data_IF_351684578170
#
_entry.id   IF_351684578170
#
_cell.length_a   1.000
_cell.length_b   1.000
_cell.length_c   1.000
_cell.angle_alpha   90.00
_cell.angle_beta   90.00
_cell.angle_gamma   90.00
#
_symmetry.space_group_name_H-M   'P 1'
#
loop_
_entity.id
_entity.type
_entity.pdbx_description
1 polymer ?
#
# COMPACT_ATOMS: atom_id res chain seq x y z
N UNK A 1 0.27 9.45 32.04
CA UNK A 1 0.49 8.25 32.21
C UNK A 1 1.52 7.98 33.73
N UNK A 2 0.60 7.09 34.51
CA UNK A 2 1.57 6.98 35.60
C UNK A 2 3.03 5.81 34.65
N UNK A 3 3.94 5.46 35.63
CA UNK A 3 5.38 5.02 35.23
C UNK A 3 5.09 3.65 35.06
N UNK A 4 4.66 2.87 35.52
CA UNK A 4 4.17 1.42 35.51
C UNK A 4 3.52 1.12 33.85
N UNK A 5 2.04 2.05 34.09
CA UNK A 5 1.21 2.46 32.60
C UNK A 5 2.44 2.71 30.86
N UNK A 6 3.13 3.21 31.24
CA UNK A 6 4.18 3.96 30.48
C UNK A 6 4.95 2.70 30.03
N UNK A 7 5.79 2.24 31.17
CA UNK A 7 6.08 1.15 30.87
C UNK A 7 5.58 0.02 30.26
N UNK A 8 4.31 -0.24 30.30
CA UNK A 8 3.49 -1.16 29.92
C UNK A 8 3.22 -0.86 28.18
N UNK A 9 3.37 0.53 28.33
CA UNK A 9 2.87 0.63 26.43
C UNK A 9 4.33 0.96 25.78
N UNK A 10 5.16 1.20 26.18
CA UNK A 10 6.58 0.86 25.76
C UNK A 10 6.83 -0.60 25.28
N UNK A 11 6.96 -1.59 26.37
CA UNK A 11 6.79 -3.33 26.17
C UNK A 11 6.03 -3.36 24.66
N UNK A 12 4.87 -3.00 24.83
CA UNK A 12 3.57 -3.38 24.09
C UNK A 12 4.41 -2.95 22.78
N UNK A 13 4.21 -1.53 22.59
CA UNK A 13 4.87 -1.15 21.25
C UNK A 13 6.47 -1.47 20.73
N UNK A 14 7.43 -1.49 21.62
CA UNK A 14 8.73 -2.48 21.41
C UNK A 14 7.92 -4.30 20.99
N UNK A 15 7.55 -4.54 21.40
CA UNK A 15 6.91 -6.12 21.03
C UNK A 15 6.20 -6.37 19.95
N UNK A 16 5.20 -5.06 19.35
CA UNK A 16 3.85 -5.72 18.77
C UNK A 16 4.63 -4.98 17.40
N UNK A 17 5.11 -3.86 17.44
CA UNK A 17 5.43 -2.96 16.33
C UNK A 17 6.99 -2.82 15.67
N UNK A 18 8.00 -2.85 16.10
CA UNK A 18 9.31 -3.17 16.03
C UNK A 18 9.52 -4.16 15.14
N UNK A 19 10.10 -4.25 13.93
CA UNK A 19 10.51 -5.53 13.30
C UNK A 19 9.57 -6.67 13.28
N UNK A 20 8.54 -5.98 12.99
CA UNK A 20 6.66 -6.38 12.69
C UNK A 20 6.70 -6.89 11.28
N UNK A 21 6.66 -8.22 10.83
CA UNK A 21 6.40 -8.30 9.29
C UNK A 21 4.99 -8.27 9.61
N UNK A 22 4.22 -7.82 8.33
CA UNK A 22 3.25 -7.53 8.51
C UNK A 22 2.34 -8.56 7.94
N UNK A 23 1.52 -9.80 8.54
CA UNK A 23 0.46 -10.43 7.89
C UNK A 23 0.23 -10.45 6.16
N UNK A 24 -0.10 -9.35 5.77
CA UNK A 24 -0.35 -8.91 4.79
C UNK A 24 0.45 -7.78 4.10
N UNK A 25 1.52 -7.96 3.23
CA UNK A 25 1.96 -6.69 2.67
C UNK A 25 1.27 -5.47 2.20
N UNK A 26 1.74 -4.80 2.28
CA UNK A 26 1.22 -3.52 1.48
C UNK A 26 0.98 -3.73 -0.17
N UNK A 27 0.19 -3.30 -0.57
CA UNK A 27 -0.34 -3.42 -2.29
C UNK A 27 1.39 -2.99 -2.61
N UNK A 28 1.53 -4.10 -3.95
CA UNK A 28 2.86 -4.25 -4.47
C UNK A 28 4.43 -3.98 -3.45
N UNK A 29 3.78 -3.68 -2.64
CA UNK A 29 5.09 -4.41 -1.73
C UNK A 29 5.55 -5.46 -1.45
N UNK A 30 7.63 -5.72 -1.57
CA UNK A 30 8.03 -7.09 -1.01
C UNK A 30 8.25 -6.61 0.30
N UNK A 31 8.21 -7.56 1.48
CA UNK A 31 8.74 -7.71 2.50
C UNK A 31 9.66 -8.84 2.92
N UNK A 32 11.14 -8.48 3.18
CA UNK A 32 12.04 -9.58 3.46
C UNK A 32 12.61 -8.75 4.81
N UNK A 33 12.57 -11.00 5.28
CA UNK A 33 13.42 -10.34 6.75
C UNK A 33 14.71 -11.18 6.39
N UNK A 34 15.77 -10.29 7.72
CA UNK A 34 17.11 -10.36 7.46
C UNK A 34 17.36 -10.39 9.03
N UNK A 35 17.83 -11.68 9.44
CA UNK A 35 17.90 -11.43 11.30
C UNK A 35 16.88 -10.68 11.80
N UNK A 36 17.68 -10.20 12.51
CA UNK A 36 15.97 -9.04 13.13
C UNK A 36 15.77 -7.72 13.09
N UNK A 37 15.65 -7.80 11.15
CA UNK A 37 15.78 -6.70 10.38
C UNK A 37 14.45 -6.79 9.78
N UNK A 38 13.65 -6.16 9.28
CA UNK A 38 12.54 -6.27 8.19
C UNK A 38 12.45 -5.10 7.11
N UNK A 39 12.71 -5.41 5.78
CA UNK A 39 12.73 -4.32 4.97
C UNK A 39 11.43 -4.71 4.48
N UNK A 40 10.87 -3.40 3.98
CA UNK A 40 9.75 -3.66 3.01
C UNK A 40 10.05 -2.67 1.68
N UNK A 41 10.23 -3.07 0.55
CA UNK A 41 10.52 -2.82 -0.73
C UNK A 41 8.99 -2.05 -1.32
N UNK A 42 9.26 -1.27 -1.56
CA UNK A 42 7.98 -0.22 -1.88
C UNK A 42 8.05 0.01 -3.94
N UNK A 43 8.87 -0.11 -4.22
CA UNK A 43 9.75 -0.01 -5.74
C UNK A 43 9.95 1.51 -5.77
N UNK A 44 9.04 2.28 -5.00
CA UNK A 44 9.40 3.63 -5.23
C UNK A 44 10.77 4.12 -4.27
N UNK A 45 10.27 3.65 -3.15
CA UNK A 45 11.26 3.97 -1.39
C UNK A 45 11.01 2.52 -0.86
N UNK A 46 11.77 2.29 0.30
CA UNK A 46 11.70 1.59 1.21
C UNK A 46 12.21 1.68 2.75
N UNK A 47 11.60 0.67 3.47
CA UNK A 47 11.90 1.03 5.12
C UNK A 47 12.63 -0.21 5.59
N UNK A 48 13.58 -0.03 6.65
CA UNK A 48 14.08 -0.62 7.97
C UNK A 48 13.61 -0.65 8.90
N UNK A 49 12.59 -1.61 9.28
CA UNK A 49 12.12 -1.62 10.77
C UNK A 49 13.06 -3.18 11.26
N UNK A 50 13.03 -3.09 12.55
CA UNK A 50 14.10 -3.93 13.29
C UNK A 50 13.34 -4.08 15.12
N UNK A 51 13.27 -5.33 15.72
CA UNK A 51 13.25 -5.56 16.88
C UNK A 51 14.07 -5.06 17.82
N UNK A 52 14.21 -4.99 19.35
CA UNK A 52 15.00 -4.47 20.15
C UNK A 52 16.26 -5.33 19.79
N UNK A 53 17.56 -4.51 19.27
CA UNK A 53 18.75 -5.55 19.52
C UNK A 53 19.52 -5.24 20.56
N UNK A 54 18.78 -5.92 21.77
CA UNK A 54 19.52 -6.15 22.80
C UNK A 54 20.52 -7.28 23.05
N UNK A 55 20.33 -8.06 21.85
CA UNK A 55 20.68 -9.52 21.97
C UNK A 55 21.44 -9.90 20.63
N UNK A 56 22.19 -8.73 19.58
CA UNK A 56 22.58 -8.38 18.63
C UNK A 56 24.33 -7.97 19.55
N UNK A 57 25.20 -8.96 18.97
CA UNK A 57 27.11 -8.55 19.15
C UNK A 57 26.97 -7.40 18.52
N UNK A 58 27.57 -6.57 19.39
CA UNK A 58 28.35 -4.97 19.01
C UNK A 58 29.06 -5.40 17.66
N UNK A 59 29.95 -6.72 16.83
CA UNK A 59 30.90 -7.01 16.13
C UNK A 59 30.22 -7.36 15.23
N UNK A 60 28.96 -7.46 15.30
CA UNK A 60 28.04 -7.96 14.00
C UNK A 60 27.52 -7.31 13.31
N UNK A 61 26.77 -5.92 14.07
CA UNK A 61 26.27 -5.01 13.89
C UNK A 61 26.22 -4.60 12.62
N UNK A 62 27.78 -3.78 12.26
CA UNK A 62 28.28 -3.47 11.14
C UNK A 62 28.30 -4.06 9.84
N UNK A 63 28.25 -5.11 9.97
CA UNK A 63 27.84 -6.35 8.96
C UNK A 63 26.50 -6.71 8.58
N UNK A 64 25.53 -6.53 9.56
CA UNK A 64 24.08 -6.35 9.38
C UNK A 64 23.87 -4.59 8.55
N UNK A 65 23.92 -4.17 9.25
CA UNK A 65 24.02 -2.63 8.44
C UNK A 65 23.77 -2.73 6.95
N UNK A 66 25.59 -2.99 6.49
CA UNK A 66 25.98 -3.16 5.44
C UNK A 66 25.32 -4.01 4.49
N UNK A 67 24.35 -4.91 4.75
CA UNK A 67 23.60 -6.04 3.88
C UNK A 67 22.24 -4.89 3.79
N UNK A 68 21.46 -4.25 4.45
CA UNK A 68 20.34 -3.83 4.76
C UNK A 68 21.01 -2.46 3.16
N UNK A 69 21.94 -1.73 3.44
CA UNK A 69 22.31 -0.55 2.73
C UNK A 69 22.60 -1.31 1.00
N UNK A 70 23.33 -2.95 0.90
CA UNK A 70 23.62 -3.40 -0.26
C UNK A 70 22.25 -3.59 -1.08
N UNK A 71 21.04 -4.05 -0.17
CA UNK A 71 20.05 -4.11 -1.02
C UNK A 71 18.71 -3.49 -1.07
N UNK A 72 19.01 -2.36 -0.58
CA UNK A 72 18.27 -1.81 -0.88
C UNK A 72 19.42 -0.38 -2.19
N UNK A 73 20.78 -0.30 -2.52
CA UNK A 73 21.16 0.02 -2.99
C UNK A 73 20.82 -0.51 -4.40
N UNK A 74 21.05 -2.13 -4.61
CA UNK A 74 20.70 -3.30 -5.51
C UNK A 74 19.32 -2.75 -5.96
N UNK A 75 18.40 -2.27 -5.47
CA UNK A 75 17.34 -1.87 -6.19
C UNK A 75 17.17 -0.16 -6.45
N UNK A 76 17.82 0.31 -6.34
CA UNK A 76 18.02 1.93 -6.62
C UNK A 76 16.72 2.61 -5.92
N UNK A 77 16.30 2.15 -4.64
CA UNK A 77 15.28 2.42 -3.71
C UNK A 77 15.68 3.37 -2.52
N UNK A 78 15.19 4.88 -2.16
CA UNK A 78 16.12 5.32 -0.84
C UNK A 78 15.07 4.75 0.15
N UNK A 79 16.05 4.70 1.15
CA UNK A 79 15.49 3.73 2.53
C UNK A 79 15.47 4.66 3.04
N UNK A 80 14.56 4.44 4.54
CA UNK A 80 14.09 5.55 5.72
C UNK A 80 14.88 4.06 6.91
N UNK A 81 15.04 4.52 7.75
CA UNK A 81 15.38 3.54 9.02
C UNK A 81 15.05 4.10 10.61
N UNK A 82 13.95 4.13 11.01
CA UNK A 82 14.06 4.14 12.47
C UNK A 82 14.69 4.01 13.36
N UNK A 83 15.85 4.61 14.32
CA UNK A 83 16.23 4.38 15.54
C UNK A 83 15.69 5.09 16.43
N UNK A 84 15.86 4.10 17.73
CA UNK A 84 14.99 4.34 18.87
C UNK A 84 16.32 5.14 19.79
N UNK A 85 15.68 5.53 20.97
CA UNK A 85 16.75 6.24 22.21
C UNK A 85 17.47 4.69 22.68
N UNK A 86 16.41 3.68 23.06
CA UNK A 86 16.90 2.89 23.52
C UNK A 86 17.75 1.71 22.58
N UNK A 87 18.14 2.13 21.60
CA UNK A 87 18.53 1.39 20.81
C UNK A 87 20.21 1.65 20.86
N UNK A 88 20.90 0.53 20.92
CA UNK A 88 23.04 0.76 21.01
C UNK A 88 23.07 1.70 20.77
N UNK A 89 24.06 2.51 20.64
CA UNK A 89 24.65 3.73 20.24
C UNK A 89 25.54 3.53 19.08
N UNK A 90 26.25 1.84 18.92
CA UNK A 90 26.84 2.06 17.78
C UNK A 90 25.95 1.73 16.67
N UNK A 91 24.43 1.42 16.75
CA UNK A 91 23.99 1.60 15.11
C UNK A 91 23.67 2.93 14.86
N UNK A 92 23.79 4.19 15.45
CA UNK A 92 23.71 5.52 14.97
C UNK A 92 25.34 5.14 13.79
N UNK A 93 26.62 4.94 14.57
CA UNK A 93 27.46 5.15 14.34
C UNK A 93 27.90 4.44 13.02
N UNK A 94 27.09 2.81 12.99
CA UNK A 94 27.39 1.99 12.03
C UNK A 94 26.83 2.50 10.84
N UNK A 95 25.31 3.23 10.88
CA UNK A 95 24.54 3.72 10.11
C UNK A 95 25.12 4.83 9.20
N UNK A 96 26.28 5.82 10.04
CA UNK A 96 26.40 6.95 9.57
C UNK A 96 27.06 6.35 8.48
N UNK A 97 27.99 5.21 8.84
CA UNK A 97 29.49 4.59 8.35
C UNK A 97 28.85 3.92 7.31
N UNK A 98 28.08 2.91 6.68
CA UNK A 98 27.02 2.80 5.36
C UNK A 98 26.80 4.28 4.52
N UNK A 99 26.81 5.24 5.34
CA UNK A 99 26.55 6.48 4.08
C UNK A 99 25.23 7.30 4.58
N UNK A 100 24.33 6.61 5.87
CA UNK A 100 23.17 7.26 6.28
C UNK A 100 23.11 8.49 6.66
N UNK A 101 22.76 9.21 6.41
CA UNK A 101 21.92 10.70 6.85
C UNK A 101 21.18 10.56 8.28
N UNK A 102 21.11 11.06 9.45
CA UNK A 102 20.11 11.24 10.28
C UNK A 102 18.98 12.43 10.24
N UNK A 103 17.75 12.57 10.37
CA UNK A 103 17.13 13.52 10.35
C UNK A 103 17.32 14.13 11.83
N UNK A 104 16.57 15.39 11.78
CA UNK A 104 16.51 15.69 13.48
C UNK A 104 15.76 14.52 14.19
N UNK A 105 15.80 14.42 15.59
CA UNK A 105 15.26 13.53 16.43
C UNK A 105 13.61 14.04 16.48
N UNK A 106 12.60 13.23 16.77
CA UNK A 106 11.77 13.52 17.45
C UNK A 106 11.06 12.36 18.58
N UNK A 107 10.00 12.96 19.05
CA UNK A 107 9.39 11.94 20.45
C UNK A 107 8.52 11.56 19.89
N UNK A 108 8.76 10.06 20.58
CA UNK A 108 7.66 9.36 20.21
C UNK A 108 6.71 8.99 21.54
N UNK A 109 5.53 9.51 21.32
CA UNK A 109 4.68 9.95 22.44
C UNK A 109 3.57 8.84 21.90
N UNK A 110 3.04 8.66 23.20
CA UNK A 110 2.00 7.64 23.00
C UNK A 110 0.56 7.95 24.93
N UNK A 111 -0.80 7.71 24.12
CA UNK A 111 -2.04 8.11 24.75
C UNK A 111 -2.48 6.49 24.99
N UNK A 112 -2.89 6.68 25.93
CA UNK A 112 -4.15 5.44 26.26
C UNK A 112 -5.68 6.30 25.84
N UNK A 113 -5.81 5.63 24.81
CA UNK A 113 -7.48 6.26 24.09
C UNK A 113 -8.03 6.25 25.14
N UNK A 114 -8.64 5.97 26.05
CA UNK A 114 -9.62 5.74 27.20
C UNK A 114 -9.30 7.24 28.29
N UNK A 115 -8.34 7.51 28.07
CA UNK A 115 -7.59 8.37 29.65
C UNK A 115 -7.26 9.71 28.64
N UNK A 116 -7.27 10.12 27.39
CA UNK A 116 -6.91 11.13 26.67
C UNK A 116 -8.11 12.06 27.19
N UNK A 117 -7.86 13.68 27.60
CA UNK A 117 -8.41 14.23 28.11
C UNK A 117 -9.87 15.33 26.51
N UNK A 118 -10.55 15.24 27.18
CA UNK A 118 -11.90 15.60 26.07
C UNK A 118 -11.59 17.10 25.31
N UNK A 119 -11.74 16.95 23.87
CA UNK A 119 -10.98 17.99 23.45
C UNK A 119 -11.79 18.90 22.92
N UNK A 120 -11.20 20.27 22.35
CA UNK A 120 -12.75 21.05 21.82
C UNK A 120 -13.79 20.98 20.60
N UNK A 121 -14.75 20.25 21.07
CA UNK A 121 -15.81 19.78 19.95
C UNK A 121 -15.80 21.11 18.94
N UNK A 122 -15.72 20.68 17.61
CA UNK A 122 -16.84 21.33 16.51
C UNK A 122 -16.19 20.71 15.10
N UNK A 123 -17.02 19.69 14.48
CA UNK A 123 -16.50 19.63 12.88
C UNK A 123 -15.88 18.47 12.58
N UNK A 124 -15.03 17.96 13.07
CA UNK A 124 -14.08 17.13 12.27
C UNK A 124 -14.87 15.94 12.03
N UNK A 125 -14.75 15.49 10.61
CA UNK A 125 -15.09 14.22 9.81
C UNK A 125 -14.27 13.04 9.65
N UNK A 126 -14.38 11.85 9.31
CA UNK A 126 -13.66 10.85 9.04
C UNK A 126 -13.83 10.62 7.60
N UNK A 127 -13.45 11.08 6.30
CA UNK A 127 -13.45 11.13 4.98
C UNK A 127 -13.10 9.56 4.32
N UNK A 128 -13.97 9.19 3.68
CA UNK A 128 -13.84 7.77 2.96
C UNK A 128 -12.70 8.23 2.01
N UNK A 129 -11.44 7.72 1.79
CA UNK A 129 -10.53 7.41 0.92
C UNK A 129 -10.96 7.47 -0.67
N UNK A 130 -10.43 8.60 -1.92
CA UNK A 130 -11.61 8.38 -2.77
C UNK A 130 -12.88 9.17 -3.44
N UNK A 131 -13.44 9.80 -2.36
CA UNK A 131 -14.20 10.60 -2.52
C UNK A 131 -13.50 11.73 -3.40
N UNK A 132 -13.93 12.33 -4.80
CA UNK A 132 -13.64 13.65 -4.94
C UNK A 132 -14.17 14.78 -4.74
N UNK A 133 -14.02 15.63 -4.28
CA UNK A 133 -14.83 17.10 -4.56
C UNK A 133 -13.00 18.33 -3.45
N UNK A 134 -12.48 18.46 -2.61
CA UNK A 134 -12.06 19.42 -2.35
C UNK A 134 -10.44 18.32 -1.84
N UNK A 135 -9.49 18.03 -3.13
CA UNK A 135 -7.74 18.18 -2.43
C UNK A 135 -7.33 19.40 -1.83
N UNK A 136 -8.03 20.04 -0.76
CA UNK A 136 -7.68 21.08 -0.13
C UNK A 136 -7.01 20.94 1.56
N UNK A 137 -7.03 19.51 1.33
CA UNK A 137 -5.96 18.92 2.58
C UNK A 137 -4.79 18.32 2.16
N UNK A 138 -4.66 18.17 0.82
CA UNK A 138 -3.43 17.47 0.52
C UNK A 138 -2.29 19.15 0.33
N UNK A 139 -3.11 20.23 -0.04
CA UNK A 139 -2.31 21.62 0.53
C UNK A 139 -1.80 21.66 1.51
N UNK A 140 -3.25 21.21 2.61
CA UNK A 140 -2.72 21.89 3.86
C UNK A 140 -1.66 20.83 4.41
N UNK A 141 -1.19 19.23 3.98
CA UNK A 141 -0.18 18.36 4.54
C UNK A 141 0.93 18.76 3.86
N UNK A 142 0.87 19.60 2.41
CA UNK A 142 2.09 19.82 2.21
C UNK A 142 2.91 21.17 2.56
N UNK A 143 1.71 22.29 3.37
CA UNK A 143 1.95 23.21 3.87
C UNK A 143 2.25 23.10 5.46
N UNK A 144 2.12 21.93 5.78
CA UNK A 144 2.01 21.81 7.76
C UNK A 144 3.23 20.75 7.68
N UNK A 145 4.10 20.46 6.55
CA UNK A 145 5.52 19.41 6.70
C UNK A 145 6.50 19.60 6.93
N UNK A 146 7.71 18.84 7.82
CA UNK A 146 7.65 17.15 7.47
C UNK A 146 6.82 16.89 8.54
N UNK A 147 6.23 15.55 7.95
CA UNK A 147 4.93 14.89 8.66
C UNK A 147 6.20 13.70 8.76
N UNK A 148 6.13 12.75 9.97
CA UNK A 148 6.51 11.42 10.62
C UNK A 148 6.17 10.85 9.51
N UNK A 149 5.11 10.65 8.44
CA UNK A 149 4.68 9.85 7.07
C UNK A 149 3.92 10.83 6.39
N UNK A 150 4.50 11.23 5.11
CA UNK A 150 4.04 12.22 4.32
C UNK A 150 2.31 11.36 3.66
N UNK A 151 1.72 12.70 3.56
CA UNK A 151 0.67 12.07 3.23
C UNK A 151 0.41 11.36 1.84
N UNK A 152 0.86 11.63 0.89
CA UNK A 152 1.45 11.24 0.14
C UNK A 152 1.48 9.51 -0.13
N UNK A 153 2.95 9.14 0.54
CA UNK A 153 3.47 8.13 1.15
C UNK A 153 1.85 7.32 1.75
N UNK A 154 1.44 7.87 3.08
CA UNK A 154 -0.02 7.64 3.78
C UNK A 154 -0.42 6.88 2.90
N UNK A 155 -0.95 7.56 1.90
CA UNK A 155 -2.01 6.91 1.16
C UNK A 155 -1.48 6.16 -0.24
N UNK A 156 -0.32 6.12 -0.53
CA UNK A 156 0.14 5.30 -1.67
C UNK A 156 0.79 4.04 -0.87
N UNK A 157 1.28 3.48 0.79
CA UNK A 157 1.85 2.84 1.24
C UNK A 157 0.73 1.96 2.22
N UNK A 158 -0.45 2.63 1.73
CA UNK A 158 -1.59 1.50 2.30
C UNK A 158 -2.07 -0.14 1.67
N UNK A 159 -2.24 -1.05 2.72
CA UNK A 159 -2.11 -2.08 1.82
C UNK A 159 -4.18 -2.03 1.33
N UNK A 160 -4.57 -3.27 0.85
CA UNK A 160 -5.91 -3.89 0.71
C UNK A 160 -6.82 -3.60 1.45
N UNK A 161 -5.98 -3.19 2.95
CA UNK A 161 -7.18 -3.03 4.30
C UNK A 161 -6.88 -1.92 4.99
N UNK A 162 -6.43 -0.63 4.59
CA UNK A 162 -6.43 0.28 5.23
C UNK A 162 -8.27 0.97 4.46
N UNK A 163 -9.02 0.79 5.78
CA UNK A 163 -10.34 0.88 5.52
C UNK A 163 -10.46 2.35 5.40
N UNK A 164 -11.31 2.73 4.31
CA UNK A 164 -11.94 4.30 3.39
C UNK A 164 -11.41 5.57 4.95
N UNK A 165 -11.27 5.28 5.87
CA UNK A 165 -11.44 6.69 7.51
C UNK A 165 -10.34 6.77 7.80
N UNK A 166 -9.08 6.21 7.47
CA UNK A 166 -8.05 6.48 8.01
C UNK A 166 -7.64 7.69 7.69
N UNK A 167 -8.16 8.88 6.82
CA UNK A 167 -8.05 10.16 6.89
C UNK A 167 -9.30 10.90 8.03
N UNK A 168 -9.05 11.90 8.64
CA UNK A 168 -9.95 12.98 9.45
C UNK A 168 -9.92 14.63 8.63
N UNK A 169 -10.50 14.63 8.52
CA UNK A 169 -10.83 16.62 8.25
C UNK A 169 -11.64 17.17 8.91
N UNK A 170 -10.97 18.19 9.47
CA UNK A 170 -11.51 19.57 10.43
C UNK A 170 -12.18 20.12 9.38
N UNK A 171 -13.98 20.55 8.96
CA UNK A 171 -14.57 21.63 8.16
C UNK A 171 -15.18 22.67 8.96
N UNK A 172 -14.43 24.38 8.39
CA UNK A 172 -14.96 25.30 8.98
C UNK A 172 -16.05 25.84 7.65
N UNK A 173 -16.89 26.51 8.14
CA UNK A 173 -17.67 27.02 7.05
C UNK A 173 -17.52 26.43 6.00
N UNK A 174 -17.50 25.44 5.56
CA UNK A 174 -17.49 24.72 4.38
C UNK A 174 -16.20 24.50 3.67
N UNK A 175 -15.03 24.58 4.25
CA UNK A 175 -13.80 24.68 3.88
C UNK A 175 -12.95 23.39 4.97
N UNK A 176 -11.93 22.60 4.39
CA UNK A 176 -11.00 21.91 5.19
C UNK A 176 -9.76 22.66 5.93
N UNK A 177 -9.90 23.14 7.18
CA UNK A 177 -9.03 23.75 7.62
C UNK A 177 -7.93 23.20 8.51
N UNK A 178 -8.26 21.97 8.81
CA UNK A 178 -6.97 21.09 9.16
C UNK A 178 -7.34 19.16 8.87
N UNK A 179 -6.12 18.66 8.74
CA UNK A 179 -6.13 17.58 8.36
C UNK A 179 -5.14 16.34 9.32
N UNK A 180 -5.87 15.21 9.51
CA UNK A 180 -4.89 14.11 10.28
C UNK A 180 -5.25 12.73 9.38
N UNK A 181 -4.12 11.96 9.84
CA UNK A 181 -4.55 10.64 9.15
C UNK A 181 -3.19 10.03 10.05
N UNK A 182 -4.28 8.53 9.93
CA UNK A 182 -4.21 7.74 11.26
C UNK A 182 -4.47 6.49 10.74
N UNK A 183 -3.66 5.25 11.37
CA UNK A 183 -4.07 3.40 10.92
C UNK A 183 -4.06 3.06 12.07
N UNK A 184 -4.80 1.95 12.00
CA UNK A 184 -5.13 1.51 13.32
C UNK A 184 -3.71 -0.11 12.57
N UNK A 185 -2.83 -0.02 13.44
CA UNK A 185 -1.82 -1.33 13.10
C UNK A 185 -2.50 -2.69 13.42
N UNK A 186 -3.60 -3.53 12.67
CA UNK A 186 -3.94 -4.38 12.39
C UNK A 186 -3.87 -5.21 13.05
N UNK A 187 -4.06 -6.20 14.52
CA UNK A 187 -2.99 -7.06 15.25
C UNK A 187 -2.52 -6.50 16.41
N UNK A 188 -2.63 -5.18 16.91
CA UNK A 188 -1.58 -4.67 17.71
C UNK A 188 -2.52 -3.95 18.43
N UNK A 189 -1.80 -3.26 19.57
CA UNK A 189 -3.05 -2.35 20.40
C UNK A 189 -2.84 -0.81 19.93
N UNK A 190 -1.97 -0.91 18.56
CA UNK A 190 -1.74 1.11 18.33
C UNK A 190 -2.68 1.27 17.60
N UNK A 191 -2.84 2.48 17.25
CA UNK A 191 -3.26 3.63 16.56
C UNK A 191 -2.37 4.08 16.13
N UNK A 192 -1.35 4.83 14.82
CA UNK A 192 -0.28 5.29 14.62
C UNK A 192 -0.86 6.67 13.78
N UNK A 193 -0.26 7.93 14.21
CA UNK A 193 -0.21 8.60 13.80
C UNK A 193 0.80 8.66 12.49
N UNK A 194 0.14 9.59 11.25
CA UNK A 194 0.99 9.68 10.46
C UNK A 194 1.73 10.58 9.73
N UNK A 195 0.41 11.87 10.38
CA UNK A 195 0.66 13.31 10.23
C UNK A 195 -0.34 13.94 10.85
N UNK A 196 -0.55 14.86 10.86
CA UNK A 196 -1.43 16.54 11.47
C UNK A 196 -0.97 17.61 11.04
N UNK A 197 -2.16 18.64 10.71
CA UNK A 197 -1.26 19.43 10.00
C UNK A 197 -1.72 20.72 10.85
N UNK A 198 -2.18 20.53 12.31
CA UNK A 198 -2.48 21.99 13.19
C UNK A 198 -2.28 20.94 14.19
N UNK A 199 -1.30 21.68 14.90
CA UNK A 199 -1.22 21.20 16.17
C UNK A 199 -2.71 21.31 17.64
N UNK A 200 -2.99 22.55 17.15
CA UNK A 200 -4.39 22.68 18.22
C UNK A 200 -5.21 21.71 17.92
N UNK A 201 -5.40 21.02 17.16
CA UNK A 201 -6.89 20.12 16.98
C UNK A 201 -5.86 18.90 16.73
N UNK A 202 -4.90 18.70 17.23
CA UNK A 202 -4.29 17.23 17.35
C UNK A 202 -5.36 15.64 18.09
N UNK A 203 -5.50 17.00 19.20
CA UNK A 203 -6.20 15.99 20.80
C UNK A 203 -7.67 15.62 19.80
N UNK A 204 -8.32 16.23 19.01
CA UNK A 204 -9.42 16.03 18.68
C UNK A 204 -9.80 15.08 17.11
N UNK A 205 -8.75 15.17 16.47
CA UNK A 205 -8.27 14.07 15.70
C UNK A 205 -8.17 13.10 15.98
N UNK A 206 -7.39 12.33 16.90
CA UNK A 206 -7.30 11.61 18.05
C UNK A 206 -8.31 10.80 18.52
N UNK A 207 -9.05 11.64 18.96
CA UNK A 207 -10.50 11.09 19.85
C UNK A 207 -11.28 10.90 19.18
N UNK A 208 -11.62 11.57 17.97
CA UNK A 208 -12.83 11.46 17.02
C UNK A 208 -12.48 10.06 16.22
N UNK A 209 -11.33 9.92 15.51
CA UNK A 209 -10.73 9.11 14.66
C UNK A 209 -12.19 8.18 15.04
N UNK A 210 -12.28 7.54 14.29
CA UNK A 210 -13.30 5.70 14.19
C UNK A 210 -12.90 5.51 13.50
N UNK A 211 -12.41 4.14 13.77
CA UNK A 211 -12.29 3.24 12.76
C UNK A 211 -13.28 2.92 11.87
N UNK A 212 -13.34 3.12 10.72
CA UNK A 212 -14.66 2.47 9.72
C UNK A 212 -14.86 0.95 10.16
N UNK A 213 -16.16 1.29 10.80
CA UNK A 213 -16.92 0.19 11.07
C UNK A 213 -17.04 -0.92 10.25
N UNK A 214 -16.18 -1.89 9.59
CA UNK A 214 -16.62 -2.58 8.47
C UNK A 214 -18.50 -3.67 8.88
N UNK A 215 -19.41 -3.31 8.35
CA UNK A 215 -20.73 -4.58 9.70
C UNK A 215 -20.62 -5.98 9.11
N UNK A 216 -19.24 -6.15 8.22
CA UNK A 216 -18.95 -7.94 7.50
C UNK A 216 -17.62 -8.00 8.07
N UNK A 217 -16.86 -7.14 9.19
CA UNK A 217 -15.44 -7.41 9.18
C UNK A 217 -15.43 -7.14 10.59
N UNK A 218 -15.58 -8.21 11.55
CA UNK A 218 -15.31 -7.90 13.29
C UNK A 218 -14.26 -6.59 13.55
N UNK A 219 -14.44 -6.07 14.37
CA UNK A 219 -13.88 -5.01 15.25
C UNK A 219 -12.40 -6.02 15.64
N UNK A 220 -11.49 -5.11 14.74
CA UNK A 220 -10.43 -5.52 15.28
C UNK A 220 -10.50 -4.86 17.08
N UNK A 221 -9.80 -5.71 17.88
CA UNK A 221 -10.02 -5.01 19.22
C UNK A 221 -9.79 -3.75 19.04
N UNK A 222 -10.45 -2.91 19.82
CA UNK A 222 -9.66 -1.76 19.82
C UNK A 222 -8.52 -1.17 20.28
N UNK A 223 -7.72 -0.85 19.17
CA UNK A 223 -6.22 0.12 19.84
C UNK A 223 -6.15 0.93 21.05
N UNK A 224 -5.75 0.35 21.89
CA UNK A 224 -5.85 0.91 23.34
C UNK A 224 -5.11 2.09 23.53
N UNK A 225 -4.10 2.52 22.77
CA UNK A 225 -2.92 3.25 22.71
C UNK A 225 -3.42 3.73 21.03
N UNK A 226 -2.54 5.30 21.07
CA UNK A 226 -2.62 5.82 20.10
C UNK A 226 -0.98 6.06 20.21
N UNK A 227 -0.46 6.11 19.53
CA UNK A 227 1.17 6.44 19.10
C UNK A 227 1.43 7.46 18.03
N UNK A 228 2.20 8.46 18.08
CA UNK A 228 2.80 9.98 17.03
C UNK A 228 4.08 10.27 17.54
N UNK A 229 4.63 10.41 16.26
CA UNK A 229 6.15 10.98 16.23
C UNK A 229 6.00 12.32 16.11
N UNK A 230 6.37 13.06 17.24
CA UNK A 230 6.38 14.80 16.98
C UNK A 230 7.23 15.35 17.29
N UNK A 231 7.72 16.29 16.94
CA UNK A 231 8.67 17.41 17.81
C UNK A 231 8.00 18.98 17.89
N UNK A 232 8.94 20.15 18.04
CA UNK A 232 7.98 21.08 17.82
C UNK A 232 6.94 21.53 19.06
N UNK A 233 5.94 22.29 17.86
CA UNK A 233 4.43 22.73 18.66
C UNK A 233 3.27 21.36 18.74
N UNK A 234 3.72 20.50 17.42
CA UNK A 234 3.09 19.95 18.08
C UNK A 234 3.22 18.43 18.61
N UNK A 235 4.14 18.31 19.30
CA UNK A 235 5.37 17.62 20.66
C UNK A 235 4.36 18.23 22.18
N UNK A 236 4.46 19.65 21.70
CA UNK A 236 4.22 20.63 23.05
C UNK A 236 2.64 20.00 23.30
N UNK A 237 1.57 20.37 21.95
CA UNK A 237 -0.13 20.34 21.85
C UNK A 237 0.13 19.09 22.06
N UNK A 238 0.22 17.65 21.50
CA UNK A 238 0.27 16.56 22.43
C UNK A 238 0.09 15.74 23.61
N UNK A 239 1.83 16.44 24.13
CA UNK A 239 1.84 16.48 25.66
C UNK A 239 0.85 17.31 26.26
N UNK A 240 -0.15 17.91 26.25
CA UNK A 240 -0.87 19.27 26.32
C UNK A 240 -2.26 18.29 26.87
N UNK A 241 -2.13 17.57 25.20
CA UNK A 241 -3.72 16.60 24.98
C UNK A 241 -3.71 15.15 26.07
N UNK A 242 -2.38 15.01 26.64
CA UNK A 242 -2.33 14.02 27.68
C UNK A 242 -1.66 12.67 26.72
N UNK A 243 -1.03 12.83 26.21
CA UNK A 243 0.19 11.91 25.49
C UNK A 243 1.43 11.54 26.65
N UNK A 244 2.10 11.11 26.98
CA UNK A 244 3.28 10.33 27.49
C UNK A 244 4.51 10.86 26.35
N UNK A 245 5.73 10.85 27.07
CA UNK A 245 6.62 10.66 26.01
C UNK A 245 7.44 9.21 26.47
N UNK A 246 7.61 8.16 25.22
CA UNK A 246 8.03 6.77 25.55
C UNK A 246 9.70 7.28 25.42
N UNK A 247 9.94 7.64 24.52
CA UNK A 247 11.39 7.56 23.76
C UNK A 247 11.46 8.91 22.43
N UNK A 248 13.19 9.13 22.29
CA UNK A 248 13.30 9.47 20.98
C UNK A 248 13.42 8.59 19.75
N UNK A 249 13.15 9.29 18.61
CA UNK A 249 13.20 8.21 17.17
C UNK A 249 13.99 9.16 16.65
N UNK A 250 15.00 9.08 15.78
CA UNK A 250 15.78 9.59 14.82
C UNK A 250 15.72 8.29 13.36
N UNK A 251 14.94 9.07 12.71
CA UNK A 251 15.09 8.62 10.96
C UNK A 251 16.47 8.82 10.41
N UNK A 252 17.10 7.77 9.85
CA UNK A 252 18.00 7.44 9.21
C UNK A 252 17.87 7.45 7.75
N UNK A 253 18.25 8.10 6.92
CA UNK A 253 17.89 8.32 5.87
C UNK A 253 19.02 7.84 4.38
N UNK A 254 18.82 7.25 3.63
CA UNK A 254 19.99 7.42 2.48
C UNK A 254 19.31 7.04 0.69
N UNK A 255 19.71 7.67 0.31
CA UNK A 255 19.19 7.98 -1.29
C UNK A 255 20.29 7.33 -2.38
N UNK A 256 19.15 6.83 -3.24
CA UNK A 256 20.10 6.24 -4.13
C UNK A 256 21.17 6.93 -4.75
N UNK A 257 21.92 6.47 -6.15
CA UNK A 257 22.73 7.37 -6.52
C UNK A 257 21.93 7.52 -8.14
N UNK A 258 21.30 6.58 -8.31
CA UNK A 258 20.28 7.53 -9.48
C UNK A 258 18.84 7.21 -8.90
N UNK A 259 18.26 8.59 -9.61
CA UNK A 259 16.68 9.22 -9.00
C UNK A 259 15.83 7.98 -9.39
N UNK A 260 14.99 7.58 -7.74
CA UNK A 260 14.28 6.55 -8.04
C UNK A 260 12.63 6.47 -8.66
N UNK A 261 12.66 5.28 -9.01
CA UNK A 261 11.12 5.16 -9.86
C UNK A 261 10.41 5.77 -9.09
N UNK A 262 9.05 6.38 -9.39
CA UNK A 262 8.06 7.48 -9.14
C UNK A 262 6.86 6.99 -9.08
N UNK A 263 7.11 6.13 -9.00
CA UNK A 263 5.56 5.02 -9.37
C UNK A 263 5.78 3.86 -8.62
N UNK A 264 4.39 3.22 -7.78
CA UNK A 264 4.41 1.93 -7.45
C UNK A 264 4.31 1.07 -8.57
N UNK A 265 5.38 -0.53 -8.45
CA UNK A 265 5.04 -1.42 -9.17
C UNK A 265 3.67 -2.00 -9.40
N UNK A 266 2.80 -1.73 -8.47
CA UNK A 266 1.00 -2.53 -8.49
C UNK A 266 0.72 -0.87 -7.17
N UNK A 267 -0.41 -0.52 -7.75
CA UNK A 267 -1.28 0.39 -7.08
C UNK A 267 -2.98 -0.11 -7.12
N UNK A 268 -3.97 -0.12 -5.69
CA UNK A 268 -4.72 -0.12 -6.20
C UNK A 268 -5.71 1.09 -7.08
N UNK A 269 -6.74 0.49 -7.86
CA UNK A 269 -7.44 1.70 -8.15
C UNK A 269 -8.52 2.47 -7.08
N UNK A 270 -8.51 3.88 -7.29
CA UNK A 270 -9.82 4.51 -6.59
C UNK A 270 -10.98 4.53 -7.48
N UNK A 271 -11.79 4.78 -6.69
CA UNK A 271 -13.38 4.78 -7.15
C UNK A 271 -13.35 5.32 -8.72
N UNK A 272 -13.13 6.56 -8.98
CA UNK A 272 -13.50 7.11 -10.07
C UNK A 272 -12.61 6.87 -11.22
N UNK A 273 -11.81 6.47 -10.77
CA UNK A 273 -10.27 5.80 -11.81
C UNK A 273 -11.14 4.53 -12.66
N UNK A 274 -11.40 4.20 -11.66
CA UNK A 274 -12.53 2.30 -11.69
C UNK A 274 -13.92 2.80 -12.53
N UNK A 275 -14.21 3.13 -11.97
CA UNK A 275 -15.98 3.96 -12.46
C UNK A 275 -15.69 4.09 -14.42
N UNK A 276 -14.94 4.84 -14.24
CA UNK A 276 -14.71 5.88 -15.91
C UNK A 276 -14.19 4.30 -16.75
N UNK A 277 -13.45 3.38 -15.99
CA UNK A 277 -12.64 2.28 -17.16
C UNK A 277 -13.90 1.20 -16.94
N UNK A 278 -14.91 0.74 -16.34
CA UNK A 278 -16.15 0.25 -16.18
C UNK A 278 -17.14 1.01 -17.31
N UNK A 279 -17.04 2.15 -17.07
CA UNK A 279 -18.27 2.68 -18.11
C UNK A 279 -17.62 2.62 -19.54
N UNK A 280 -16.42 2.65 -19.83
CA UNK A 280 -16.07 2.84 -20.95
C UNK A 280 -16.24 1.01 -21.48
N UNK A 281 -15.81 0.23 -20.74
CA UNK A 281 -16.00 -1.37 -21.13
C UNK A 281 -17.48 -1.56 -21.47
N UNK A 282 -18.31 -0.91 -20.82
CA UNK A 282 -19.47 -1.04 -20.52
C UNK A 282 -20.22 -0.48 -21.91
N UNK A 283 -19.69 0.69 -22.23
CA UNK A 283 -19.97 1.24 -23.44
C UNK A 283 -19.31 1.25 -25.13
N UNK A 284 -18.12 0.48 -24.82
CA UNK A 284 -17.18 0.67 -25.86
C UNK A 284 -17.32 -0.87 -26.35
N UNK A 285 -17.67 -2.11 -25.25
CA UNK A 285 -17.02 -3.16 -25.69
C UNK A 285 -18.20 -3.90 -25.22
N UNK A 286 -19.73 -3.10 -24.62
CA UNK A 286 -20.39 -3.65 -24.25
C UNK A 286 -20.70 -4.82 -23.15
N UNK A 287 -19.74 -4.79 -22.70
CA UNK A 287 -19.84 -5.67 -21.16
C UNK A 287 -21.14 -5.30 -20.24
N UNK A 288 -21.77 -7.16 -20.23
CA UNK A 288 -22.76 -7.00 -19.86
C UNK A 288 -22.68 -8.20 -18.75
N UNK A 289 -23.19 -8.46 -17.76
CA UNK A 289 -22.88 -9.00 -16.71
C UNK A 289 -23.64 -10.23 -16.53
N UNK A 290 -25.01 -10.15 -17.00
CA UNK A 290 -26.22 -11.09 -16.76
C UNK A 290 -26.00 -12.44 -17.92
N UNK A 291 -26.18 -13.29 -17.55
CA UNK A 291 -25.87 -14.93 -18.14
C UNK A 291 -26.42 -14.89 -19.17
N UNK A 292 -27.81 -14.25 -19.36
CA UNK A 292 -28.26 -13.97 -20.17
C UNK A 292 -28.09 -12.88 -22.07
N UNK A 293 -27.24 -12.08 -21.27
CA UNK A 293 -26.54 -11.48 -22.70
C UNK A 293 -25.07 -12.47 -22.99
N UNK A 294 -24.67 -13.50 -22.90
CA UNK A 294 -23.46 -13.63 -23.10
C UNK A 294 -23.85 -13.92 -24.65
N UNK A 295 -22.68 -13.41 -25.16
CA UNK A 295 -21.13 -13.49 -24.56
C UNK A 295 -20.54 -12.17 -23.36
N UNK A 296 -21.74 -11.33 -23.28
CA UNK A 296 -21.43 -10.11 -22.55
C UNK A 296 -20.36 -9.50 -22.79
N UNK A 297 -19.43 -10.02 -24.00
CA UNK A 297 -18.26 -8.70 -24.34
C UNK A 297 -18.07 -8.50 -25.80
N UNK A 298 -18.11 -7.82 -26.50
CA UNK A 298 -18.00 -7.34 -27.42
C UNK A 298 -16.28 -6.86 -27.90
N UNK A 299 -15.79 -8.13 -27.90
CA UNK A 299 -14.35 -7.57 -28.00
C UNK A 299 -13.88 -7.24 -29.48
N UNK A 300 -12.86 -5.98 -29.56
CA UNK A 300 -12.46 -5.54 -30.46
C UNK A 300 -11.66 -6.40 -31.48
N UNK A 301 -11.65 -6.30 -32.93
CA UNK A 301 -10.49 -6.98 -33.84
C UNK A 301 -9.39 -5.95 -33.94
N UNK A 302 -8.17 -7.52 -33.88
CA UNK A 302 -8.39 -8.41 -33.97
C UNK A 302 -8.76 -9.31 -32.49
N UNK A 303 -9.34 -10.25 -32.32
CA UNK A 303 -9.38 -10.90 -31.57
C UNK A 303 -9.60 -12.52 -31.49
N UNK A 304 -9.27 -13.15 -30.77
CA UNK A 304 -10.03 -14.84 -30.71
C UNK A 304 -10.20 -14.97 -28.99
N UNK A 305 -10.85 -16.16 -29.10
CA UNK A 305 -11.43 -16.85 -27.74
C UNK A 305 -10.63 -18.18 -27.70
N UNK A 306 -9.92 -18.19 -26.68
CA UNK A 306 -10.16 -19.96 -26.24
C UNK A 306 -11.25 -20.63 -25.43
N UNK A 307 -11.33 -21.64 -24.97
CA UNK A 307 -12.32 -22.48 -23.99
C UNK A 307 -11.45 -22.85 -22.57
N UNK A 308 -11.71 -22.20 -21.80
CA UNK A 308 -10.64 -22.88 -20.78
C UNK A 308 -11.65 -24.27 -20.19
N UNK A 309 -10.35 -25.06 -20.11
CA UNK A 309 -10.84 -26.26 -19.60
C UNK A 309 -10.66 -26.60 -17.89
N UNK A 310 -10.96 -27.28 -16.88
CA UNK A 310 -11.20 -27.51 -15.66
C UNK A 310 -10.22 -26.69 -15.29
N UNK A 311 -10.23 -26.22 -14.00
CA UNK A 311 -9.18 -25.51 -13.29
C UNK A 311 -8.32 -26.62 -12.67
N UNK A 312 -7.41 -26.50 -13.02
CA UNK A 312 -5.81 -26.63 -11.75
C UNK A 312 -4.74 -25.82 -11.75
N UNK A 313 -4.38 -25.92 -10.53
CA UNK A 313 -3.03 -25.11 -10.65
C UNK A 313 -2.13 -24.63 -11.75
N UNK A 314 -1.90 -25.95 -12.05
CA UNK A 314 -0.73 -25.74 -13.13
C UNK A 314 -1.34 -25.33 -14.34
N UNK A 315 -2.25 -25.61 -14.60
CA UNK A 315 -2.70 -24.65 -16.10
C UNK A 315 -3.60 -23.07 -15.91
N UNK A 316 -3.05 -22.68 -14.38
CA UNK A 316 -3.71 -21.44 -13.84
C UNK A 316 -2.39 -20.62 -14.02
N UNK A 317 -1.14 -21.35 -13.25
CA UNK A 317 0.31 -20.87 -13.31
C UNK A 317 0.09 -20.95 -14.84
N UNK A 318 0.30 -21.93 -15.76
CA UNK A 318 0.70 -21.82 -16.97
C UNK A 318 0.34 -20.44 -17.88
N UNK A 319 -1.58 -20.32 -17.70
CA UNK A 319 -1.72 -19.25 -18.51
C UNK A 319 -1.38 -17.66 -17.84
N UNK A 320 -1.37 -17.78 -16.55
CA UNK A 320 -0.32 -16.66 -16.00
C UNK A 320 0.26 -15.85 -16.15
N UNK A 321 1.50 -17.28 -16.42
CA UNK A 321 2.93 -16.94 -17.12
C UNK A 321 3.17 -16.30 -18.72
N UNK A 322 2.04 -17.07 -19.40
CA UNK A 322 1.67 -16.76 -20.91
C UNK A 322 1.16 -15.32 -21.07
N UNK A 323 -0.15 -15.06 -20.21
CA UNK A 323 -0.47 -13.69 -20.26
C UNK A 323 0.34 -12.32 -19.40
N UNK A 324 1.36 -12.67 -18.55
CA UNK A 324 2.04 -11.91 -18.10
C UNK A 324 2.98 -11.47 -19.15
N UNK A 325 3.31 -12.45 -19.53
CA UNK A 325 5.03 -12.39 -20.80
C UNK A 325 4.01 -11.37 -22.05
N UNK A 326 2.96 -11.93 -22.25
CA UNK A 326 2.05 -11.03 -23.22
C UNK A 326 1.87 -9.43 -23.12
N UNK A 327 1.89 -9.58 -21.76
CA UNK A 327 1.95 -7.65 -21.86
C UNK A 327 2.78 -7.32 -21.93
N UNK A 328 3.98 -7.83 -21.15
CA UNK A 328 5.18 -7.20 -20.85
C UNK A 328 5.89 -7.05 -22.90
N UNK A 329 5.58 -7.52 -23.51
CA UNK A 329 6.12 -7.72 -25.20
C UNK A 329 5.02 -6.66 -25.78
N UNK A 330 3.84 -5.84 -25.05
CA UNK A 330 3.05 -4.87 -25.82
C UNK A 330 3.40 -3.74 -24.83
N UNK A 331 3.97 -3.87 -23.97
CA UNK A 331 4.46 -2.17 -23.05
C UNK A 331 5.95 -2.71 -22.78
N UNK A 332 6.20 -0.91 -23.07
CA UNK A 332 7.40 -0.86 -22.04
C UNK A 332 7.51 -0.41 -21.03
N UNK A 333 8.73 -0.43 -20.60
CA UNK A 333 8.95 -0.19 -18.48
C UNK A 333 8.11 1.25 -18.22
N UNK A 334 7.65 0.93 -17.57
CA UNK A 334 7.21 2.11 -16.60
C UNK A 334 5.65 2.27 -17.05
N UNK A 335 5.26 1.56 -18.64
CA UNK A 335 3.70 1.42 -18.75
C UNK A 335 3.29 0.70 -18.14
N UNK A 336 1.28 1.49 -17.73
CA UNK A 336 0.68 0.26 -16.59
C UNK A 336 -0.46 -0.30 -17.41
N UNK A 337 -0.88 -1.47 -16.86
CA UNK A 337 -1.88 -1.76 -17.34
C UNK A 337 -3.10 -2.29 -16.26
N UNK A 338 -4.13 -2.09 -16.41
CA UNK A 338 -5.23 -2.62 -15.37
C UNK A 338 -5.27 -4.03 -14.91
N UNK A 339 -5.78 -4.28 -13.92
CA UNK A 339 -6.09 -5.47 -13.84
C UNK A 339 -7.74 -5.22 -13.15
N UNK A 340 -8.62 -6.20 -13.59
CA UNK A 340 -10.10 -5.65 -13.18
C UNK A 340 -10.67 -6.67 -12.98
N UNK A 341 -11.50 -6.69 -11.55
CA UNK A 341 -12.38 -7.86 -10.93
C UNK A 341 -13.47 -7.58 -10.60
N UNK A 342 -14.31 -8.19 -10.82
CA UNK A 342 -16.09 -7.17 -11.09
C UNK A 342 -16.54 -6.80 -9.60
N UNK A 343 -16.99 -5.92 -9.29
CA UNK A 343 -17.70 -5.86 -8.04
C UNK A 343 -16.38 -5.87 -6.80
N UNK A 344 -15.34 -6.20 -6.97
CA UNK A 344 -13.73 -6.01 -6.13
C UNK A 344 -12.39 -4.97 -6.95
N UNK A 345 -11.49 -4.98 -5.26
CA UNK A 345 -10.87 -3.75 -5.93
C UNK A 345 -9.77 -4.22 -7.29
N UNK A 346 -9.92 -3.22 -7.91
CA UNK A 346 -8.92 -3.20 -9.37
C UNK A 346 -7.44 -2.65 -9.52
N UNK A 347 -6.53 -2.66 -9.82
CA UNK A 347 -5.00 -2.61 -10.15
C UNK A 347 -4.77 -2.00 -10.76
N UNK A 348 -4.07 -1.06 -10.76
CA UNK A 348 -2.99 -0.64 -11.82
C UNK A 348 -1.26 -1.53 -11.71
N UNK A 349 -0.67 -1.95 -12.54
CA UNK A 349 0.60 -2.57 -12.17
C UNK A 349 1.19 -2.06 -13.61
N UNK A 350 2.55 -2.14 -13.41
CA UNK A 350 3.80 -2.47 -14.42
C UNK A 350 4.09 -3.88 -14.76
N UNK A 351 3.92 -4.24 -15.48
CA UNK A 351 4.30 -6.16 -16.09
C UNK A 351 5.79 -6.48 -16.07
N UNK A 352 6.64 -5.09 -16.28
CA UNK A 352 8.13 -5.59 -15.98
C UNK A 352 8.20 -5.54 -14.43
N UNK A 353 8.05 -4.93 -13.75
CA UNK A 353 7.99 -4.85 -12.15
C UNK A 353 7.09 -6.02 -11.27
N UNK A 354 6.56 -7.18 -12.07
CA UNK A 354 5.51 -7.95 -10.97
C UNK A 354 6.06 -9.70 -11.29
N UNK A 355 6.02 -10.67 -10.97
CA UNK A 355 6.11 -11.81 -10.78
C UNK A 355 7.15 -12.57 -10.65
N UNK A 356 8.31 -11.58 -11.20
CA UNK A 356 10.27 -12.07 -11.13
C UNK A 356 10.43 -11.96 -9.51
N UNK A 357 11.69 -12.60 -8.91
CA UNK A 357 12.01 -13.03 -8.21
C UNK A 357 12.41 -11.97 -7.70
N UNK A 358 11.90 -11.96 -6.14
CA UNK A 358 11.95 -10.48 -5.20
C UNK A 358 10.84 -9.82 -6.04
N UNK A 359 10.46 -9.60 -6.68
CA UNK A 359 9.53 -8.88 -7.14
C UNK A 359 7.78 -9.24 -6.40
N UNK A 360 7.47 -7.81 -6.36
CA UNK A 360 5.77 -8.14 -5.78
C UNK A 360 5.22 -9.38 -6.94
N UNK A 361 3.84 -10.03 -6.35
CA UNK A 361 3.24 -10.65 -7.39
C UNK A 361 2.05 -10.25 -8.04
N UNK A 362 2.33 -10.62 -9.12
CA UNK A 362 1.22 -9.91 -10.60
C UNK A 362 -0.03 -10.30 -10.09
N UNK A 363 -0.83 -8.33 -10.16
CA UNK A 363 -2.02 -8.68 -9.82
C UNK A 363 -2.98 -9.29 -10.15
N UNK A 364 -4.11 -9.94 -10.10
CA UNK A 364 -4.62 -11.07 -9.90
C UNK A 364 -4.39 -12.25 -10.94
N UNK A 365 -5.13 -13.06 -11.55
CA UNK A 365 -5.33 -13.88 -12.45
C UNK A 365 -5.99 -13.92 -13.90
N UNK A 366 -5.89 -14.41 -14.82
CA UNK A 366 -6.75 -14.69 -16.14
C UNK A 366 -7.47 -15.52 -16.08
N UNK A 367 -7.58 -16.58 -15.10
CA UNK A 367 -8.69 -17.92 -15.29
C UNK A 367 -9.74 -16.91 -14.41
N UNK A 368 -10.71 -17.01 -14.62
CA UNK A 368 -11.98 -16.55 -13.69
C UNK A 368 -12.02 -17.57 -12.75
N UNK A 369 -12.49 -17.00 -11.80
CA UNK A 369 -13.14 -17.97 -10.47
C UNK A 369 -14.25 -17.82 -10.01
N UNK A 370 -15.31 -17.00 -10.90
CA UNK A 370 -16.82 -17.19 -10.79
C UNK A 370 -17.29 -15.49 -11.16
N UNK A 371 -15.89 -14.19 -10.76
CA UNK A 371 -16.24 -13.24 -11.37
C UNK A 371 -15.47 -12.87 -12.55
N UNK A 372 -15.97 -11.76 -13.06
CA UNK A 372 -15.06 -11.28 -14.53
C UNK A 372 -13.61 -10.78 -14.49
N UNK A 373 -12.94 -11.42 -15.08
CA UNK A 373 -11.58 -10.70 -14.74
C UNK A 373 -11.03 -10.52 -16.11
N UNK A 374 -9.95 -9.32 -16.02
CA UNK A 374 -9.55 -8.15 -17.03
C UNK A 374 -8.51 -7.77 -17.05
N UNK A 375 -7.42 -8.29 -17.75
CA UNK A 375 -6.02 -7.50 -18.01
C UNK A 375 -6.44 -6.24 -19.10
N UNK A 376 -6.36 -4.98 -19.24
CA UNK A 376 -6.56 -4.17 -20.52
C UNK A 376 -5.79 -2.88 -19.95
N UNK A 377 -5.23 -2.67 -21.08
CA UNK A 377 -4.65 -1.13 -21.37
C UNK A 377 -5.76 -0.25 -20.99
N UNK A 378 -5.25 1.06 -20.59
CA UNK A 378 -5.66 2.01 -20.00
C UNK A 378 -6.54 2.79 -21.28
N UNK A 379 -5.91 2.85 -21.95
CA UNK A 379 -6.78 3.02 -23.52
C UNK A 379 -7.24 2.07 -24.12
N UNK A 380 -7.78 0.89 -23.96
CA UNK A 380 -8.26 -0.13 -24.32
C UNK A 380 -8.12 -0.48 -25.80
N UNK A 381 -6.71 -0.56 -26.01
CA UNK A 381 -5.46 -0.69 -26.98
C UNK A 381 -5.68 -2.05 -27.31
N UNK A 382 -5.48 -2.88 -26.08
CA UNK A 382 -5.35 -4.33 -26.48
C UNK A 382 -6.12 -5.18 -24.29
N UNK A 383 -5.99 -6.41 -24.24
CA UNK A 383 -6.22 -6.87 -23.35
C UNK A 383 -6.53 -8.41 -23.23
N UNK A 384 -7.36 -8.48 -21.93
CA UNK A 384 -7.68 -9.98 -22.17
C UNK A 384 -9.19 -9.76 -21.36
N UNK A 385 -10.07 -10.89 -21.62
CA UNK A 385 -11.15 -10.87 -20.94
C UNK A 385 -11.60 -12.39 -20.12
N UNK A 386 -11.62 -12.87 -19.41
CA UNK A 386 -11.94 -14.13 -18.49
C UNK A 386 -13.40 -14.21 -18.42
N UNK A 387 -14.10 -14.87 -19.17
CA UNK A 387 -15.74 -15.22 -18.66
C UNK A 387 -16.00 -15.99 -17.55
N UNK A 388 -16.49 -16.15 -16.52
CA UNK A 388 -16.73 -17.35 -15.83
C UNK A 388 -17.37 -17.78 -16.63
N UNK A 389 -19.01 -17.76 -16.81
CA UNK A 389 -19.79 -18.65 -17.36
C UNK A 389 -19.53 -19.10 -18.54
N UNK A 390 -18.82 -18.63 -19.47
CA UNK A 390 -18.72 -19.22 -20.97
C UNK A 390 -17.45 -20.09 -20.50
N UNK A 391 -16.58 -20.14 -19.42
CA UNK A 391 -15.38 -20.57 -19.58
C UNK A 391 -14.48 -20.44 -20.02
N UNK A 392 -14.16 -19.02 -20.67
CA UNK A 392 -13.87 -18.90 -21.85
C UNK A 392 -12.30 -17.29 -21.70
N UNK A 393 -11.33 -17.33 -22.35
CA UNK A 393 -10.49 -16.40 -22.15
C UNK A 393 -10.37 -16.02 -23.44
N UNK A 394 -10.58 -14.24 -23.83
CA UNK A 394 -10.89 -13.76 -25.13
C UNK A 394 -9.49 -13.06 -24.58
N UNK A 395 -8.52 -12.69 -26.29
CA UNK A 395 -7.82 -12.17 -26.21
C UNK A 395 -7.99 -11.02 -27.54
N UNK A 396 -7.60 -9.83 -27.14
CA UNK A 396 -7.58 -8.97 -28.18
C UNK A 396 -6.43 -7.55 -28.10
N UNK A 397 -5.98 -7.27 -29.32
CA UNK A 397 -5.44 -6.56 -29.91
C UNK A 397 -4.25 -7.25 -30.26
N UNK A 398 -4.01 -6.46 -32.12
CA UNK A 398 -2.82 -7.03 -32.67
C UNK A 398 -1.90 -7.76 -31.85
N UNK A 399 -1.27 -6.83 -31.46
CA UNK A 399 0.74 -6.66 -30.31
C UNK A 399 0.05 -7.85 -29.44
N UNK A 400 -1.00 -7.98 -28.94
CA UNK A 400 -1.07 -9.24 -27.27
C UNK A 400 -1.61 -10.70 -28.03
N UNK A 401 -2.70 -10.50 -28.93
CA UNK A 401 -2.80 -11.58 -29.64
C UNK A 401 -1.78 -12.10 -30.28
N UNK A 402 -0.44 -11.97 -31.59
CA UNK A 402 0.69 -12.22 -31.77
C UNK A 402 1.60 -12.13 -30.93
N UNK A 403 1.05 -11.93 -29.65
CA UNK A 403 2.44 -12.35 -28.62
C UNK A 403 2.06 -13.61 -28.04
N UNK A 404 1.29 -14.30 -27.94
CA UNK A 404 0.26 -15.59 -26.95
C UNK A 404 -0.50 -16.43 -27.72
N UNK A 405 -1.40 -16.03 -29.13
CA UNK A 405 -1.93 -16.81 -29.54
C UNK A 405 -1.41 -18.29 -29.92
N UNK A 406 -0.40 -18.56 -30.02
CA UNK A 406 0.74 -19.63 -30.55
C UNK A 406 0.82 -20.77 -29.15
N UNK A 407 1.13 -19.68 -27.69
CA UNK A 407 1.07 -20.51 -26.53
C UNK A 407 -0.35 -20.60 -25.84
N UNK A 408 -1.03 -19.98 -26.32
CA UNK A 408 -2.66 -20.19 -25.83
C UNK A 408 -3.32 -21.16 -26.39
N UNK A 409 -2.88 -21.57 -27.92
CA UNK A 409 -3.34 -22.59 -29.02
C UNK A 409 -3.21 -24.07 -28.36
N UNK A 410 -1.40 -23.63 -27.85
CA UNK A 410 -0.71 -24.79 -27.15
C UNK A 410 -0.89 -25.83 -26.09
N UNK A 411 -1.26 -24.27 -25.02
CA UNK A 411 -2.17 -24.83 -23.84
C UNK A 411 -3.90 -25.21 -23.66
N UNK A 412 -4.43 -24.51 -24.51
CA UNK A 412 -6.02 -24.80 -24.49
C UNK A 412 -6.85 -25.24 -25.41
N UNK A 413 -5.81 -25.49 -26.44
CA UNK A 413 -6.69 -25.81 -27.86
C UNK A 413 -6.82 -24.63 -28.62
N UNK A 414 -7.61 -25.12 -29.89
CA UNK A 414 -8.23 -24.33 -30.59
C UNK A 414 -8.87 -23.47 -30.32
N UNK A 415 -8.81 -21.96 -30.49
CA UNK A 415 -9.61 -20.60 -30.11
C UNK A 415 -11.37 -21.21 -30.79
N UNK A 416 -12.14 -21.28 -29.99
CA UNK A 416 -13.67 -21.10 -30.28
C UNK A 416 -14.52 -20.09 -31.03
N UNK A 417 -13.89 -18.74 -30.87
CA UNK A 417 -13.91 -17.70 -31.83
C UNK A 417 -12.84 -17.00 -32.38
N UNK A 418 -13.04 -16.18 -33.43
CA UNK A 418 -11.59 -14.96 -33.90
C UNK A 418 -12.55 -13.87 -34.50
N UNK A 419 -12.09 -13.08 -34.35
CA UNK A 419 -12.41 -11.73 -34.67
C UNK A 419 -11.41 -10.90 -35.59
N UNK A 420 -11.41 -10.64 -37.02
CA UNK A 420 -10.19 -9.99 -37.69
C UNK A 420 -10.55 -8.39 -37.51
#
# INVERSE_FOLDING_TARGET
>A
MDGVERARAWRAYAAQLRGRVPEWPPTGAVVEQDGPFVRTHYGTHGTVGHRPLTDVPRAELAGLVRRQQEAFAARGEPVRWKVYGQDPPDLAEELAAAGFTADAPRSLLVADLARLAPGRETGVRSVPSGLPADSSWQALATASGPHAQPLAEFEADRGWRCDPGDFSVLIEHGKAVAAGWLEVARGTDFMLVGGLTDPETAAAFVRHWTPPGDANHHRPGAAAYCAAEADGELRTALLAAGFDELTTVRTFRMDPVEPPARTRPVRELAGAEDDVLWDRLHDEFGFRTKVVDIPGFAAPGPSATWPLGDPHEALVDALDRVVLRGLRAVTGPGEQVRWLDWQHPCYAFDPHRVGGPGEPVCPGQAYPDGDFYLYVDPALRFGTFGHPWEHTLTVFGAGLLGAVEAELTALLGEPVRRRG
#
